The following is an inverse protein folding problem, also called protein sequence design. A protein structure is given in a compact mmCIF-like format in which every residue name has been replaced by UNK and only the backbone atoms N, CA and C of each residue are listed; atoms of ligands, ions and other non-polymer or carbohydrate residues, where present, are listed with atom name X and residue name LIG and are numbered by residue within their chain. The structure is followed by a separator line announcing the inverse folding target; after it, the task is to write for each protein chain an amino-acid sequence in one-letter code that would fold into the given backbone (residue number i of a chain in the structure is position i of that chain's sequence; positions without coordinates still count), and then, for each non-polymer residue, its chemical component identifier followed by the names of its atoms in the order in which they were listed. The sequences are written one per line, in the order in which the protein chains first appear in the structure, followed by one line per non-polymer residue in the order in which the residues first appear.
data_IF_026738634566
#
_entry.id   IF_026738634566
#
_cell.length_a   1.000
_cell.length_b   1.000
_cell.length_c   1.000
_cell.angle_alpha   90.00
_cell.angle_beta   90.00
_cell.angle_gamma   90.00
#
_symmetry.space_group_name_H-M   'P 1'
#
loop_
_entity.id
_entity.type
_entity.pdbx_description
1 polymer ?
#
# COMPACT_ATOMS: atom_id res chain seq x y z
N UNK A 1 18.04 -4.22 -39.35
CA UNK A 1 17.60 -5.71 -38.44
C UNK A 1 16.96 -5.46 -37.77
N UNK A 2 16.37 -6.66 -37.89
CA UNK A 2 15.34 -6.91 -37.18
C UNK A 2 15.57 -7.54 -35.79
N UNK A 3 15.45 -6.69 -34.50
CA UNK A 3 16.04 -6.34 -33.16
C UNK A 3 14.76 -7.26 -32.44
N UNK A 4 15.12 -9.07 -32.42
CA UNK A 4 14.25 -10.07 -31.78
C UNK A 4 15.08 -9.93 -29.86
N UNK A 5 14.42 -10.39 -29.29
CA UNK A 5 14.33 -10.22 -27.94
C UNK A 5 15.65 -10.35 -27.44
N UNK A 6 16.54 -11.25 -27.94
CA UNK A 6 17.73 -11.67 -27.28
C UNK A 6 18.42 -11.05 -27.78
N UNK A 7 18.57 -10.64 -28.96
CA UNK A 7 19.57 -9.04 -29.73
C UNK A 7 19.53 -7.94 -28.87
N UNK A 8 17.86 -7.88 -28.23
CA UNK A 8 17.83 -6.22 -27.32
C UNK A 8 18.01 -6.61 -26.37
N UNK A 9 18.17 -8.07 -25.50
CA UNK A 9 19.11 -7.84 -24.43
C UNK A 9 20.31 -7.70 -24.28
N UNK A 10 21.15 -7.93 -25.31
CA UNK A 10 22.32 -7.57 -26.03
C UNK A 10 23.06 -5.96 -25.88
N UNK A 11 21.39 -5.86 -26.58
CA UNK A 11 21.52 -4.50 -26.81
C UNK A 11 21.56 -3.29 -25.61
N UNK A 12 20.25 -3.78 -24.72
CA UNK A 12 20.36 -3.45 -23.42
C UNK A 12 21.52 -3.05 -22.08
N UNK A 13 22.28 -4.44 -22.45
CA UNK A 13 23.58 -4.43 -22.54
C UNK A 13 24.84 -3.60 -22.65
N UNK A 14 24.66 -3.02 -23.81
CA UNK A 14 25.38 -1.96 -24.28
C UNK A 14 24.93 -0.69 -24.07
N UNK A 15 23.82 -0.56 -24.33
CA UNK A 15 23.32 0.85 -24.00
C UNK A 15 23.09 1.38 -22.44
N UNK A 16 23.45 0.57 -21.53
CA UNK A 16 23.83 0.43 -20.10
C UNK A 16 25.29 0.70 -20.21
N UNK A 17 26.22 0.71 -20.95
CA UNK A 17 27.77 0.88 -20.80
C UNK A 17 27.93 2.63 -20.40
N UNK A 18 26.84 3.29 -21.73
CA UNK A 18 27.03 4.28 -21.73
C UNK A 18 26.88 5.35 -20.15
N UNK A 19 27.48 6.25 -20.08
CA UNK A 19 27.23 7.00 -19.02
C UNK A 19 25.80 7.74 -18.71
N UNK A 20 25.37 6.87 -17.61
CA UNK A 20 23.89 7.03 -17.01
C UNK A 20 23.51 7.88 -16.38
N UNK A 21 22.56 9.00 -17.20
CA UNK A 21 21.49 10.12 -16.89
C UNK A 21 21.10 10.18 -15.33
N UNK A 22 21.76 10.70 -14.77
CA UNK A 22 20.99 11.23 -13.46
C UNK A 22 20.86 10.12 -12.36
N UNK A 23 21.08 9.37 -12.40
CA UNK A 23 19.68 8.13 -11.69
C UNK A 23 18.39 8.32 -12.10
N UNK A 24 17.95 9.14 -13.15
CA UNK A 24 16.65 8.74 -13.67
C UNK A 24 16.15 6.94 -14.09
N UNK A 25 15.45 6.16 -14.30
CA UNK A 25 14.50 5.39 -14.69
C UNK A 25 13.62 5.56 -15.43
N UNK A 26 13.21 4.34 -16.09
CA UNK A 26 12.13 3.99 -17.00
C UNK A 26 11.50 2.63 -16.84
N UNK A 27 10.38 2.59 -17.24
CA UNK A 27 9.30 1.58 -17.50
C UNK A 27 9.47 1.17 -19.13
N UNK A 28 9.94 0.04 -19.09
CA UNK A 28 9.76 -0.70 -20.83
C UNK A 28 8.60 -1.86 -20.76
N UNK A 29 7.14 -1.70 -21.06
CA UNK A 29 6.44 -2.92 -21.07
C UNK A 29 7.06 -3.75 -22.90
N UNK A 30 6.75 -4.68 -22.57
CA UNK A 30 6.81 -5.79 -23.38
C UNK A 30 5.36 -5.91 -24.16
N UNK A 31 4.72 -6.26 -25.58
CA UNK A 31 3.89 -6.78 -25.97
C UNK A 31 3.48 -8.32 -25.78
N UNK A 32 4.63 -8.80 -25.84
CA UNK A 32 4.18 -10.77 -25.88
C UNK A 32 4.99 -11.34 -24.31
N UNK A 33 4.13 -12.47 -23.90
CA UNK A 33 4.68 -13.10 -23.05
C UNK A 33 5.80 -14.22 -23.17
N UNK A 34 5.91 -14.45 -24.04
CA UNK A 34 6.81 -14.98 -25.26
C UNK A 34 8.17 -13.90 -25.12
N UNK A 35 7.89 -13.02 -25.62
CA UNK A 35 8.69 -12.34 -25.57
C UNK A 35 9.92 -11.31 -24.22
N UNK A 36 8.44 -10.94 -23.78
CA UNK A 36 8.99 -10.59 -22.25
C UNK A 36 9.72 -12.12 -21.51
N UNK A 37 9.22 -13.86 -21.68
CA UNK A 37 9.68 -14.51 -21.32
C UNK A 37 11.24 -15.08 -21.42
N UNK A 38 11.62 -14.40 -22.99
CA UNK A 38 13.01 -14.52 -23.22
C UNK A 38 13.47 -13.26 -22.71
N UNK A 39 13.63 -12.29 -22.64
CA UNK A 39 14.42 -11.07 -22.50
C UNK A 39 14.47 -11.61 -20.48
N UNK A 40 13.91 -11.59 -19.84
CA UNK A 40 14.05 -12.08 -18.17
C UNK A 40 14.51 -13.20 -18.05
N UNK A 41 14.70 -14.25 -18.93
CA UNK A 41 15.32 -15.29 -19.05
C UNK A 41 17.10 -15.23 -19.31
N UNK A 42 17.14 -14.23 -20.39
CA UNK A 42 18.38 -14.09 -20.67
C UNK A 42 18.90 -13.05 -19.95
N UNK A 43 18.27 -12.03 -19.05
CA UNK A 43 18.83 -10.96 -18.00
C UNK A 43 19.11 -12.00 -16.69
N UNK A 44 18.30 -13.07 -16.33
CA UNK A 44 18.51 -13.79 -15.21
C UNK A 44 19.74 -14.21 -15.35
N UNK A 45 20.08 -15.05 -16.32
CA UNK A 45 21.75 -16.09 -17.03
C UNK A 45 22.36 -15.11 -16.58
N UNK A 46 22.35 -14.21 -17.30
CA UNK A 46 23.84 -13.16 -17.48
C UNK A 46 24.35 -12.21 -16.35
N UNK A 47 22.92 -11.95 -15.37
CA UNK A 47 23.25 -11.14 -13.99
C UNK A 47 24.67 -11.70 -13.28
N UNK A 48 25.11 -13.15 -13.10
CA UNK A 48 26.27 -12.95 -12.41
C UNK A 48 27.41 -12.77 -13.52
N UNK A 49 27.73 -13.00 -14.55
CA UNK A 49 28.68 -12.46 -14.96
C UNK A 49 28.51 -11.12 -15.76
N UNK A 50 27.72 -10.14 -15.53
CA UNK A 50 27.66 -8.60 -15.65
C UNK A 50 26.66 -7.98 -15.04
N UNK A 51 28.03 -7.22 -13.95
CA UNK A 51 26.80 -6.61 -13.20
C UNK A 51 25.74 -5.42 -13.48
N UNK A 52 26.07 -4.90 -14.80
CA UNK A 52 25.52 -3.78 -15.15
C UNK A 52 23.74 -4.26 -15.66
N UNK A 53 23.63 -5.73 -15.72
CA UNK A 53 21.95 -6.31 -15.52
C UNK A 53 21.58 -6.16 -14.60
N UNK A 54 22.33 -6.11 -13.36
CA UNK A 54 21.51 -5.96 -12.01
C UNK A 54 20.88 -4.85 -11.95
N UNK A 55 20.92 -3.95 -12.65
CA UNK A 55 20.33 -2.75 -12.83
C UNK A 55 18.89 -2.96 -13.61
N UNK A 56 18.57 -3.75 -14.42
CA UNK A 56 17.43 -4.56 -14.56
C UNK A 56 16.30 -4.78 -14.08
N UNK A 57 15.24 -4.27 -13.76
CA UNK A 57 14.31 -5.02 -12.78
C UNK A 57 13.18 -5.72 -13.46
N UNK A 58 13.22 -6.88 -13.66
CA UNK A 58 11.72 -7.76 -14.50
C UNK A 58 10.66 -7.28 -13.33
N UNK A 59 9.47 -7.12 -13.83
CA UNK A 59 8.26 -6.80 -13.54
C UNK A 59 7.36 -7.61 -14.63
N UNK A 60 7.09 -8.52 -13.88
CA UNK A 60 6.35 -10.31 -14.58
C UNK A 60 4.68 -9.97 -14.31
N UNK A 61 3.90 -9.44 -13.38
CA UNK A 61 2.93 -9.05 -13.51
C UNK A 61 2.20 -8.06 -14.46
N UNK A 62 3.12 -7.51 -15.01
CA UNK A 62 3.05 -6.17 -16.47
C UNK A 62 3.55 -6.69 -17.68
N UNK A 63 4.57 -7.92 -17.15
CA UNK A 63 5.58 -7.96 -17.97
C UNK A 63 6.38 -7.00 -18.56
N UNK A 64 7.04 -6.22 -18.12
CA UNK A 64 7.33 -5.30 -17.95
C UNK A 64 9.24 -5.08 -17.32
N UNK A 65 9.85 -4.39 -17.81
CA UNK A 65 11.50 -4.20 -16.93
C UNK A 65 11.51 -2.70 -16.55
N UNK A 66 12.14 -2.20 -15.29
CA UNK A 66 12.63 -1.36 -14.99
C UNK A 66 13.81 -1.16 -15.36
N UNK A 67 14.57 -0.15 -15.81
CA UNK A 67 15.96 0.17 -16.09
C UNK A 67 16.14 1.27 -15.88
N UNK A 68 17.67 2.33 -16.18
CA UNK A 68 18.14 3.18 -16.21
C UNK A 68 17.42 3.69 -17.62
N UNK A 69 17.33 5.15 -17.66
CA UNK A 69 17.35 5.46 -18.86
C UNK A 69 17.73 5.29 -20.40
N UNK A 70 17.52 4.87 -21.05
CA UNK A 70 18.43 4.73 -22.94
C UNK A 70 18.24 5.77 -23.30
N UNK A 71 19.58 6.50 -24.23
CA UNK A 71 19.61 6.57 -25.32
C UNK A 71 18.38 6.74 -26.09
N UNK A 72 17.67 7.37 -26.78
CA UNK A 72 15.93 7.82 -27.33
C UNK A 72 15.96 7.09 -28.93
N UNK A 73 17.25 6.92 -29.94
CA UNK A 73 17.58 6.42 -31.01
C UNK A 73 16.92 4.95 -30.95
N UNK A 74 17.20 4.25 -30.12
CA UNK A 74 17.07 2.61 -30.54
C UNK A 74 15.87 1.94 -29.58
N UNK A 75 15.28 2.60 -28.86
CA UNK A 75 13.81 2.45 -28.08
C UNK A 75 12.45 1.72 -29.50
N UNK A 76 12.46 3.19 -29.98
CA UNK A 76 11.56 3.02 -31.19
C UNK A 76 11.07 2.17 -32.15
N UNK A 77 12.60 1.50 -32.48
CA UNK A 77 12.78 0.40 -33.14
C UNK A 77 12.85 -0.94 -33.19
N UNK A 78 12.34 -0.94 -31.46
CA UNK A 78 11.71 -2.25 -31.17
C UNK A 78 10.83 -2.62 -31.32
N UNK A 79 10.17 -3.86 -31.74
CA UNK A 79 9.04 -3.96 -32.67
C UNK A 79 8.12 -4.78 -31.33
N UNK A 80 8.63 -5.14 -30.47
CA UNK A 80 7.91 -6.27 -29.30
C UNK A 80 7.82 -5.36 -28.32
N UNK A 81 8.60 -3.67 -27.93
CA UNK A 81 7.99 -2.57 -26.77
C UNK A 81 6.66 -2.38 -27.53
N UNK A 82 5.56 -2.96 -26.22
CA UNK A 82 4.33 -1.72 -26.23
C UNK A 82 4.01 -0.38 -25.53
N UNK A 83 4.98 -0.06 -24.86
CA UNK A 83 5.11 1.07 -24.26
C UNK A 83 6.75 1.40 -23.52
N UNK A 84 6.84 2.67 -23.28
CA UNK A 84 8.02 3.20 -22.73
C UNK A 84 7.35 4.35 -21.37
N UNK A 85 7.32 4.25 -19.96
CA UNK A 85 7.18 5.23 -19.62
C UNK A 85 8.62 5.23 -18.30
N UNK A 86 8.62 7.07 -17.94
CA UNK A 86 9.17 7.56 -16.87
C UNK A 86 8.82 7.02 -15.41
N UNK A 87 9.79 6.19 -14.79
CA UNK A 87 9.95 5.71 -13.31
C UNK A 87 10.01 6.49 -12.84
N UNK A 88 8.80 7.18 -12.45
CA UNK A 88 8.40 8.42 -11.37
C UNK A 88 8.64 8.29 -9.84
N UNK A 89 9.37 9.11 -9.30
CA UNK A 89 9.35 8.75 -7.66
C UNK A 89 8.44 9.37 -7.21
N UNK A 90 8.04 8.16 -6.33
CA UNK A 90 6.76 8.78 -5.15
C UNK A 90 7.48 9.05 -3.51
N UNK A 91 6.50 9.59 -2.76
CA UNK A 91 6.77 9.92 -1.87
C UNK A 91 5.49 9.96 -0.63
N UNK A 92 5.88 9.35 0.54
CA UNK A 92 4.84 9.49 1.54
C UNK A 92 4.75 10.87 1.81
N UNK A 93 3.57 10.84 2.25
CA UNK A 93 2.44 11.90 2.60
C UNK A 93 2.11 11.91 4.08
N UNK A 94 3.55 12.61 4.83
CA UNK A 94 3.16 12.78 6.00
C UNK A 94 2.53 14.62 6.12
N UNK A 95 1.73 14.98 6.79
CA UNK A 95 0.74 15.72 6.76
C UNK A 95 1.90 16.58 7.57
N UNK A 96 2.10 17.93 7.48
CA UNK A 96 2.89 19.41 7.99
C UNK A 96 2.41 19.56 9.12
N UNK A 97 1.13 18.81 9.81
CA UNK A 97 0.78 18.51 11.23
C UNK A 97 1.90 18.05 12.25
N UNK A 98 2.91 18.00 12.42
CA UNK A 98 3.59 17.75 13.78
C UNK A 98 4.59 15.67 12.93
N UNK A 99 5.55 15.73 13.22
CA UNK A 99 6.71 15.05 13.90
C UNK A 99 6.23 16.08 15.37
N UNK A 100 5.67 16.05 16.07
CA UNK A 100 5.07 16.30 17.41
C UNK A 100 6.57 14.82 18.22
N UNK A 101 7.19 15.60 18.45
CA UNK A 101 8.52 14.78 19.58
C UNK A 101 7.20 14.73 20.46
N UNK A 102 6.69 13.98 20.70
CA UNK A 102 5.59 13.27 21.66
C UNK A 102 6.64 12.17 22.49
N UNK A 103 7.20 13.14 23.53
CA UNK A 103 7.90 12.43 24.68
C UNK A 103 7.50 11.50 24.54
N UNK A 104 8.29 10.19 24.58
CA UNK A 104 7.67 8.58 24.82
C UNK A 104 7.08 8.58 25.79
N UNK A 105 5.57 8.54 25.83
CA UNK A 105 5.09 8.48 26.93
C UNK A 105 4.82 6.85 27.17
N UNK A 106 5.54 6.68 28.45
CA UNK A 106 5.25 5.42 29.35
C UNK A 106 3.93 4.62 29.46
N UNK A 107 3.37 4.52 28.32
CA UNK A 107 1.66 3.63 28.68
C UNK A 107 1.77 3.05 30.27
N UNK A 108 0.81 3.15 31.09
CA UNK A 108 0.72 2.35 32.42
C UNK A 108 -0.18 1.17 31.98
N UNK A 109 -0.74 0.74 30.71
CA UNK A 109 -1.44 -0.34 30.38
C UNK A 109 -1.46 -0.53 28.97
N UNK A 110 -2.38 -1.39 28.43
CA UNK A 110 -2.86 -1.36 27.51
C UNK A 110 -3.78 -0.53 27.14
N UNK A 111 -3.67 0.35 25.99
CA UNK A 111 -4.65 1.55 25.67
C UNK A 111 -5.11 1.27 24.05
N UNK A 112 -5.99 1.36 23.68
CA UNK A 112 -7.02 1.67 22.63
C UNK A 112 -6.94 2.68 22.20
N UNK A 113 -6.46 3.14 20.74
CA UNK A 113 -6.33 4.12 20.33
C UNK A 113 -7.86 4.90 20.20
N UNK A 114 -8.23 6.33 20.00
CA UNK A 114 -9.35 6.87 19.83
C UNK A 114 -9.92 6.56 18.45
N UNK A 115 -9.39 6.17 17.18
CA UNK A 115 -9.83 6.17 15.89
C UNK A 115 -10.08 4.58 15.95
N UNK A 116 -9.48 3.56 16.66
CA UNK A 116 -9.97 2.31 17.11
C UNK A 116 -11.45 2.15 17.56
N UNK A 117 -11.59 2.93 18.69
CA UNK A 117 -12.76 3.20 19.83
C UNK A 117 -13.78 3.49 18.62
N UNK A 118 -13.42 4.86 17.89
CA UNK A 118 -14.14 5.96 17.00
C UNK A 118 -15.19 4.66 15.82
N UNK A 119 -14.38 3.77 15.49
CA UNK A 119 -15.14 3.44 14.22
C UNK A 119 -15.76 1.95 14.46
N UNK A 120 -16.00 1.61 15.75
CA UNK A 120 -16.35 1.09 16.97
C UNK A 120 -15.51 -0.68 16.67
N UNK A 121 -14.56 -0.62 16.02
CA UNK A 121 -13.64 -1.86 16.38
C UNK A 121 -13.86 -2.72 17.76
N UNK A 122 -13.44 -2.35 18.82
CA UNK A 122 -13.57 -3.30 19.92
C UNK A 122 -15.40 -4.21 20.09
N UNK A 123 -16.10 -3.63 19.41
CA UNK A 123 -17.60 -4.40 19.45
C UNK A 123 -17.61 -5.31 18.43
N UNK A 124 -16.74 -5.02 16.98
CA UNK A 124 -16.64 -5.85 16.60
C UNK A 124 -15.75 -7.34 16.63
N UNK A 125 -14.96 -6.97 17.41
CA UNK A 125 -14.02 -8.08 17.73
C UNK A 125 -15.04 -8.88 18.43
N UNK A 126 -16.07 -9.08 18.96
CA UNK A 126 -17.37 -9.97 19.10
C UNK A 126 -17.84 -11.21 18.26
N UNK A 127 -17.53 -10.35 16.94
CA UNK A 127 -17.56 -11.29 15.60
C UNK A 127 -16.26 -11.70 14.95
N UNK A 128 -15.71 -11.47 14.57
CA UNK A 128 -13.98 -11.24 14.18
C UNK A 128 -12.70 -10.79 15.25
N UNK A 129 -11.87 -10.91 14.93
CA UNK A 129 -10.66 -10.31 14.84
C UNK A 129 -9.43 -10.08 13.82
N UNK A 130 -10.22 -10.72 12.73
CA UNK A 130 -9.27 -10.43 11.81
C UNK A 130 -8.18 -11.78 11.39
N UNK A 131 -8.32 -12.92 12.20
CA UNK A 131 -7.78 -14.46 12.57
C UNK A 131 -7.25 -14.74 11.13
N UNK A 132 -5.98 -14.91 10.70
CA UNK A 132 -4.99 -15.38 9.82
C UNK A 132 -5.53 -14.88 8.03
N UNK A 133 -5.76 -13.81 8.23
CA UNK A 133 -5.64 -12.32 7.15
C UNK A 133 -4.55 -12.01 6.77
N UNK A 134 -3.80 -12.01 5.70
CA UNK A 134 -2.94 -12.23 5.29
C UNK A 134 -2.90 -10.41 4.63
N UNK A 135 -2.32 -9.59 5.11
CA UNK A 135 -1.96 -8.17 4.97
C UNK A 135 -0.54 -7.79 4.24
N UNK A 136 -0.75 -7.54 3.31
CA UNK A 136 0.98 -6.25 2.34
C UNK A 136 1.01 -5.43 2.67
N UNK A 137 1.78 -4.96 3.73
CA UNK A 137 1.63 -3.41 4.18
C UNK A 137 2.87 -2.88 3.19
N UNK A 138 2.72 -2.31 1.79
CA UNK A 138 3.65 -1.68 0.77
C UNK A 138 4.05 -0.19 1.25
N UNK A 139 5.35 -0.16 1.96
CA UNK A 139 5.54 0.87 2.67
C UNK A 139 7.24 0.84 3.11
N UNK A 140 7.73 1.57 3.92
CA UNK A 140 9.15 1.71 4.74
C UNK A 140 9.40 0.39 5.57
N UNK A 141 8.75 -0.77 5.54
CA UNK A 141 9.21 -1.91 6.15
C UNK A 141 8.47 -1.64 7.43
N UNK A 142 8.98 -2.96 8.54
CA UNK A 142 8.41 -2.82 10.20
C UNK A 142 9.34 -2.92 11.29
N UNK A 143 9.42 -2.94 12.05
CA UNK A 143 10.00 -2.85 13.20
C UNK A 143 10.07 -4.48 14.10
N UNK A 144 10.35 -5.26 13.13
CA UNK A 144 10.31 -6.90 13.97
C UNK A 144 10.66 -7.07 15.22
N UNK A 145 11.26 -6.36 16.07
CA UNK A 145 11.30 -6.07 17.25
C UNK A 145 10.50 -5.45 18.57
N UNK A 146 9.64 -4.75 17.54
CA UNK A 146 8.24 -4.46 18.54
C UNK A 146 7.41 -4.90 19.66
N UNK A 147 7.16 -5.16 20.77
CA UNK A 147 6.92 -6.05 21.49
C UNK A 147 5.31 -6.47 20.91
N UNK A 148 4.64 -4.84 20.98
CA UNK A 148 3.22 -5.01 20.32
C UNK A 148 2.98 -5.76 18.40
N UNK A 149 4.32 -5.79 18.36
CA UNK A 149 4.11 -6.64 16.91
C UNK A 149 4.61 -7.72 16.53
N UNK A 150 5.47 -8.17 16.96
CA UNK A 150 6.37 -9.75 16.87
C UNK A 150 4.94 -10.67 16.74
N UNK A 151 3.93 -10.63 17.33
CA UNK A 151 3.04 -11.58 17.45
C UNK A 151 2.21 -11.95 15.90
N UNK A 152 1.97 -10.47 15.31
CA UNK A 152 1.26 -10.32 14.11
C UNK A 152 2.51 -10.92 13.21
N UNK A 153 3.61 -10.37 13.07
CA UNK A 153 4.47 -10.11 11.41
C UNK A 153 4.41 -11.62 11.16
N UNK A 154 4.57 -11.76 10.31
CA UNK A 154 4.90 -12.84 8.81
C UNK A 154 6.20 -12.23 8.33
N UNK A 155 7.03 -12.90 7.57
CA UNK A 155 8.32 -12.89 6.23
C UNK A 155 7.33 -12.00 5.54
N UNK A 156 8.14 -10.83 5.68
CA UNK A 156 7.95 -10.18 4.11
C UNK A 156 8.91 -9.72 2.96
N UNK A 157 8.93 -9.05 2.36
CA UNK A 157 10.29 -8.98 1.04
C UNK A 157 10.75 -7.20 1.76
N UNK A 158 11.82 -7.30 0.77
CA UNK A 158 12.26 -6.24 1.05
C UNK A 158 12.88 -5.32 -0.53
N UNK A 159 12.12 -4.54 -0.81
CA UNK A 159 11.93 -4.28 -2.86
C UNK A 159 13.61 -3.99 -2.72
N UNK A 160 14.10 -3.41 -1.75
CA UNK A 160 14.96 -2.23 -1.90
C UNK A 160 16.37 -3.43 -1.73
N UNK A 161 16.66 -4.07 -1.14
CA UNK A 161 17.57 -5.35 -0.79
C UNK A 161 16.88 -6.48 -0.86
N UNK A 162 16.46 -7.43 -1.67
CA UNK A 162 16.25 -8.91 -1.90
C UNK A 162 16.83 -9.35 -0.81
N UNK A 163 17.89 -8.93 -0.22
CA UNK A 163 18.67 -10.40 0.80
C UNK A 163 18.62 -9.83 2.21
N UNK A 164 17.85 -9.13 2.55
CA UNK A 164 17.37 -8.34 4.01
C UNK A 164 16.12 -8.75 4.18
N UNK A 165 15.44 -8.74 5.61
CA UNK A 165 14.42 -8.26 6.04
C UNK A 165 13.90 -6.96 5.73
N UNK A 166 12.68 -6.82 5.62
CA UNK A 166 11.87 -5.37 5.11
C UNK A 166 12.08 -4.25 6.50
N UNK A 167 12.88 -4.61 7.54
CA UNK A 167 13.29 -3.40 8.27
C UNK A 167 12.93 -2.13 8.26
N UNK A 168 12.10 -1.50 9.34
CA UNK A 168 11.72 -0.26 8.92
C UNK A 168 12.96 0.63 9.33
N UNK A 169 13.27 1.83 8.72
CA UNK A 169 14.33 2.77 9.05
C UNK A 169 13.89 4.01 8.51
N UNK A 170 12.68 4.17 8.62
CA UNK A 170 11.57 5.68 8.82
C UNK A 170 10.63 5.48 9.53
N UNK A 171 10.01 4.27 10.39
CA UNK A 171 8.78 4.25 11.29
C UNK A 171 7.70 4.49 11.02
N UNK A 172 7.32 4.97 9.45
CA UNK A 172 5.88 5.00 8.63
C UNK A 172 5.35 3.44 8.93
N UNK A 173 5.74 2.78 8.32
CA UNK A 173 5.60 1.29 8.08
C UNK A 173 5.17 0.43 9.34
N UNK A 174 5.74 0.93 10.06
CA UNK A 174 5.54 -0.04 11.66
C UNK A 174 3.95 0.73 12.23
N UNK A 175 4.16 2.36 12.33
CA UNK A 175 2.72 3.00 12.55
C UNK A 175 1.73 2.43 11.64
N UNK A 176 1.74 2.22 10.72
CA UNK A 176 0.50 1.52 9.40
C UNK A 176 0.53 0.14 10.37
N UNK A 177 1.14 -0.62 10.42
CA UNK A 177 1.07 -1.70 11.07
C UNK A 177 0.58 -2.48 12.43
N UNK A 178 0.93 -0.82 13.36
CA UNK A 178 0.46 -1.00 14.39
C UNK A 178 -1.43 -1.01 14.37
N UNK A 179 -1.30 0.46 13.87
CA UNK A 179 -2.70 0.80 13.64
C UNK A 179 -3.80 -0.40 13.15
N UNK A 180 -2.93 -1.24 12.15
CA UNK A 180 -3.72 -2.58 11.29
C UNK A 180 -4.02 -3.42 12.53
N UNK A 181 -2.68 -4.35 13.58
CA UNK A 181 -2.84 -4.94 13.89
C UNK A 181 -1.89 -5.28 15.10
N UNK A 182 -1.72 -3.89 15.82
CA UNK A 182 -1.08 -4.00 16.61
C UNK A 182 -1.89 -4.88 18.32
N UNK A 183 -1.05 -5.71 19.17
CA UNK A 183 -2.01 -6.42 20.41
C UNK A 183 -0.77 -6.34 21.40
N UNK A 184 -0.90 -5.13 22.33
CA UNK A 184 -0.51 -5.42 23.61
C UNK A 184 -1.61 -6.72 24.65
N UNK A 185 -0.89 -7.05 25.36
CA UNK A 185 -1.14 -7.96 26.62
C UNK A 185 -1.62 -7.01 27.74
N UNK A 186 -0.41 -6.22 28.45
CA UNK A 186 -0.32 -5.68 29.40
C UNK A 186 -0.25 -3.86 29.39
N UNK A 187 1.14 -3.83 28.53
CA UNK A 187 1.25 -2.33 27.86
C UNK A 187 1.28 -2.22 26.24
N UNK A 188 1.13 -1.19 26.17
CA UNK A 188 0.79 -0.72 24.25
C UNK A 188 -0.24 -0.16 24.23
N UNK A 189 -0.76 -0.52 22.77
CA UNK A 189 -1.93 -0.78 21.83
C UNK A 189 -2.86 -1.62 21.30
N UNK A 190 -3.86 -1.18 21.18
CA UNK A 190 -4.88 -2.39 20.68
C UNK A 190 -5.01 -1.49 18.42
N UNK A 191 -4.35 -2.81 17.81
CA UNK A 191 -4.62 -2.41 16.79
C UNK A 191 -6.31 -2.97 15.78
N UNK A 192 -7.12 -2.72 15.04
CA UNK A 192 -8.22 -3.06 14.39
C UNK A 192 -8.62 -4.13 14.25
N UNK A 193 -7.24 -4.95 13.71
CA UNK A 193 -7.50 -6.18 13.53
C UNK A 193 -6.38 -7.77 14.39
N UNK A 194 -6.21 -7.45 15.64
CA UNK A 194 -5.25 -7.80 16.38
C UNK A 194 -5.22 -9.55 15.69
N UNK A 195 -6.00 -10.12 15.21
CA UNK A 195 -4.97 -11.64 15.05
C UNK A 195 -5.06 -11.75 13.62
N UNK A 196 -4.76 -10.17 12.64
CA UNK A 196 -4.39 -10.76 11.43
C UNK A 196 -2.96 -10.83 11.26
N UNK A 197 -2.46 -11.18 9.99
CA UNK A 197 -0.79 -11.24 9.66
C UNK A 197 -0.49 -10.28 8.86
N UNK A 198 0.63 -9.28 9.46
CA UNK A 198 1.28 -8.08 8.32
C UNK A 198 2.44 -8.89 7.61
N UNK A 199 2.58 -8.73 6.77
CA UNK A 199 3.69 -8.73 5.80
C UNK A 199 4.11 -7.69 5.44
N UNK A 200 5.06 -7.46 6.03
CA UNK A 200 5.98 -5.82 5.75
C UNK A 200 6.56 -6.24 4.06
N UNK A 201 6.20 -4.69 3.27
CA UNK A 201 6.45 -4.64 1.82
C UNK A 201 7.50 -3.47 1.53
N UNK A 202 8.83 -3.55 2.01
CA UNK A 202 9.67 -2.35 2.03
C UNK A 202 9.95 -1.76 0.82
N UNK A 203 8.86 -1.13 0.33
CA UNK A 203 9.09 -0.26 -1.67
C UNK A 203 9.78 0.96 -0.78
N UNK A 204 9.98 1.77 -0.26
CA UNK A 204 10.09 2.91 0.00
C UNK A 204 11.22 3.09 0.90
N UNK A 205 12.59 3.71 0.27
CA UNK A 205 13.78 4.21 1.18
C UNK A 205 13.51 4.73 2.58
N UNK A 206 14.32 5.04 3.30
CA UNK A 206 14.38 5.28 4.83
C UNK A 206 14.04 7.51 4.46
N UNK A 207 13.91 7.71 3.43
CA UNK A 207 13.21 9.33 3.21
C UNK A 207 11.48 9.15 3.00
N UNK A 208 11.23 7.77 3.29
CA UNK A 208 10.05 7.90 2.46
C UNK A 208 9.77 7.94 1.31
N UNK A 209 10.83 7.60 -0.01
CA UNK A 209 10.96 7.64 -1.25
C UNK A 209 10.59 6.37 -2.15
N UNK A 210 10.04 6.73 -2.69
CA UNK A 210 10.40 5.04 -3.73
C UNK A 210 10.07 5.09 -5.00
N UNK A 211 10.07 4.27 -6.31
CA UNK A 211 10.12 4.47 -7.15
C UNK A 211 9.08 3.52 -7.44
N UNK A 212 8.05 4.04 -8.36
CA UNK A 212 6.81 3.34 -9.24
C UNK A 212 7.02 1.58 -9.73
N UNK A 213 8.47 1.64 -10.57
CA UNK A 213 8.76 0.00 -10.45
C UNK A 213 8.57 -0.51 -9.03
N UNK A 214 9.37 -0.25 -7.89
CA UNK A 214 9.38 -0.54 -6.42
C UNK A 214 8.12 -1.23 -6.18
N UNK A 215 7.02 -0.04 -5.97
CA UNK A 215 5.80 -0.44 -5.71
C UNK A 215 5.32 -1.44 -6.63
N UNK A 216 5.57 -1.61 -7.72
CA UNK A 216 4.71 -2.40 -8.55
C UNK A 216 5.56 -4.28 -8.60
N UNK A 217 6.90 -3.90 -8.13
CA UNK A 217 7.29 -5.19 -7.62
C UNK A 217 6.81 -5.63 -6.14
N UNK A 218 6.10 -4.37 -4.95
CA UNK A 218 5.86 -4.72 -4.19
C UNK A 218 4.36 -5.61 -4.23
N UNK A 219 3.43 -4.56 -4.94
CA UNK A 219 2.20 -5.61 -5.55
C UNK A 219 2.56 -6.92 -5.80
N UNK A 220 3.47 -7.51 -7.15
CA UNK A 220 3.82 -8.38 -7.36
C UNK A 220 4.03 -9.56 -6.28
N UNK A 221 4.79 -9.34 -5.46
CA UNK A 221 5.13 -10.02 -4.52
C UNK A 221 4.08 -10.31 -3.36
N UNK A 222 3.04 -9.54 -3.49
CA UNK A 222 1.76 -9.67 -2.69
C UNK A 222 0.98 -10.72 -3.18
N UNK A 223 0.71 -10.24 -4.95
CA UNK A 223 -0.05 -11.43 -5.67
C UNK A 223 0.63 -12.99 -5.90
N UNK A 224 1.97 -12.92 -5.66
CA UNK A 224 2.51 -14.00 -5.87
C UNK A 224 2.20 -14.76 -4.31
N UNK A 225 2.66 -14.15 -3.52
CA UNK A 225 2.60 -15.01 -1.73
C UNK A 225 1.22 -15.02 -1.39
N UNK A 226 0.20 -15.04 -2.03
CA UNK A 226 -1.53 -14.99 -1.28
C UNK A 226 -1.92 -13.90 -0.15
N UNK A 227 -1.36 -12.98 -0.67
CA UNK A 227 -1.87 -11.58 0.31
C UNK A 227 -3.39 -11.77 -0.18
N UNK A 228 -4.00 -11.10 1.33
CA UNK A 228 -5.17 -10.70 1.01
C UNK A 228 -5.56 -9.36 0.72
N UNK A 229 -4.74 -8.52 1.26
CA UNK A 229 -5.31 -7.19 1.21
C UNK A 229 -3.93 -6.37 1.05
N UNK A 230 -3.85 -5.70 0.10
CA UNK A 230 -2.54 -4.40 -0.03
C UNK A 230 -3.25 -3.28 0.21
N UNK A 231 -1.92 -2.65 1.72
CA UNK A 231 -2.40 -1.75 1.87
C UNK A 231 -1.47 -0.61 1.24
N UNK A 232 -1.78 0.15 1.08
CA UNK A 232 -1.07 1.36 0.12
C UNK A 232 -1.30 3.28 1.02
N UNK A 233 -0.49 2.81 1.84
CA UNK A 233 -0.48 4.34 2.44
C UNK A 233 0.27 5.52 1.77
N UNK A 234 0.09 5.79 0.50
CA UNK A 234 0.60 6.79 -0.29
C UNK A 234 0.66 7.20 -1.13
N UNK A 235 0.73 8.27 -2.22
CA UNK A 235 -0.25 8.87 -2.74
C UNK A 235 0.83 9.63 -3.88
N UNK A 236 0.86 9.10 -5.98
CA UNK A 236 1.03 10.60 -5.96
C UNK A 236 0.25 10.86 -7.04
N UNK A 237 0.90 12.37 -7.96
CA UNK A 237 -0.16 12.99 -8.77
C UNK A 237 -0.37 12.93 -9.74
N UNK A 238 1.17 11.92 -10.49
CA UNK A 238 0.90 11.72 -11.92
C UNK A 238 0.46 10.49 -12.02
N UNK A 239 0.17 10.28 -13.13
CA UNK A 239 -0.60 8.49 -13.38
C UNK A 239 0.20 7.95 -14.30
N UNK A 240 0.92 6.63 -13.38
CA UNK A 240 1.38 5.67 -14.62
C UNK A 240 0.22 4.60 -14.56
N UNK A 241 0.87 4.67 -16.26
CA UNK A 241 -0.44 3.23 -16.84
C UNK A 241 0.18 1.68 -16.63
N UNK A 242 1.42 1.77 -16.13
CA UNK A 242 2.19 0.27 -15.20
C UNK A 242 1.73 0.14 -14.09
N UNK A 243 1.61 1.13 -13.08
CA UNK A 243 1.14 1.10 -11.59
C UNK A 243 -0.66 0.79 -11.71
N UNK A 244 -1.63 1.48 -12.64
CA UNK A 244 -2.89 0.80 -13.12
C UNK A 244 -2.75 -0.42 -13.48
N UNK A 245 -2.29 -0.90 -14.56
CA UNK A 245 -1.76 -2.40 -14.36
C UNK A 245 -1.92 -3.03 -13.58
N UNK A 246 -0.90 -2.96 -12.86
CA UNK A 246 0.02 -3.96 -11.55
C UNK A 246 -1.48 -3.87 -11.08
N UNK A 247 -1.96 -2.72 -10.00
CA UNK A 247 -3.31 -2.85 -9.63
C UNK A 247 -4.31 -3.15 -10.39
N UNK A 248 -4.74 -3.23 -11.65
CA UNK A 248 -5.38 -4.24 -11.88
C UNK A 248 -5.65 -5.63 -12.11
N UNK A 249 -4.30 -6.10 -12.09
CA UNK A 249 -3.55 -7.75 -11.95
C UNK A 249 -4.21 -8.02 -10.95
N UNK A 250 -3.62 -7.40 -9.99
CA UNK A 250 -3.59 -7.97 -8.12
C UNK A 250 -5.33 -7.89 -7.92
N UNK A 251 -6.02 -6.51 -8.28
CA UNK A 251 -7.88 -6.80 -8.15
C UNK A 251 -8.17 -8.19 -8.57
N UNK A 252 -8.22 -8.68 -10.00
CA UNK A 252 -8.29 -9.46 -10.50
C UNK A 252 -7.94 -10.68 -10.51
N UNK A 253 -6.99 -10.64 -9.43
CA UNK A 253 -6.25 -12.13 -8.50
C UNK A 253 -6.96 -12.65 -7.39
N UNK A 254 -8.14 -11.61 -6.69
CA UNK A 254 -8.95 -11.18 -5.90
C UNK A 254 -8.11 -10.44 -4.90
N UNK A 255 -7.10 -9.69 -5.01
CA UNK A 255 -6.60 -8.86 -3.84
C UNK A 255 -7.86 -7.43 -3.27
N UNK A 256 -7.64 -7.40 -2.02
CA UNK A 256 -8.15 -6.27 -2.20
C UNK A 256 -7.24 -5.17 -2.00
N UNK A 257 -7.05 -3.96 -2.38
CA UNK A 257 -6.52 -2.75 -2.53
C UNK A 257 -6.88 -1.57 -1.75
N UNK A 258 -6.29 -1.22 -0.60
CA UNK A 258 -6.41 0.36 -0.06
C UNK A 258 -5.76 0.92 0.08
N UNK A 259 -6.35 2.12 -0.17
CA UNK A 259 -5.01 3.50 -0.54
C UNK A 259 -5.71 4.66 -0.28
N UNK A 260 -4.52 5.74 0.43
CA UNK A 260 -4.67 6.79 1.05
C UNK A 260 -5.12 8.57 -0.25
N UNK A 261 -6.29 8.82 -0.25
CA UNK A 261 -6.35 9.65 -1.26
C UNK A 261 -5.49 11.12 -1.38
N UNK A 262 -4.57 11.20 -0.37
CA UNK A 262 -3.49 12.29 -0.77
C UNK A 262 -4.28 13.69 0.59
N UNK A 263 -3.00 14.60 0.75
CA UNK A 263 -2.86 15.14 2.27
C UNK A 263 -2.80 16.60 2.11
N UNK A 264 -3.09 17.26 0.91
CA UNK A 264 -3.13 18.52 0.22
C UNK A 264 -4.23 19.47 0.26
N UNK A 265 -5.55 18.33 0.72
CA UNK A 265 -6.94 19.58 1.22
C UNK A 265 -7.34 20.01 0.06
N UNK A 266 -7.17 19.17 -0.84
CA UNK A 266 -7.92 19.51 -2.56
C UNK A 266 -9.07 18.55 -2.39
N UNK A 267 -10.12 19.53 -3.22
CA UNK A 267 -11.59 18.84 -3.12
C UNK A 267 -11.91 18.52 -4.11
N UNK A 268 -11.18 18.08 -5.74
CA UNK A 268 -10.92 17.10 -6.82
C UNK A 268 -9.92 16.69 -7.15
N UNK A 269 -8.98 16.60 -6.32
CA UNK A 269 -7.88 16.06 -6.82
C UNK A 269 -7.57 14.40 -5.65
N UNK A 270 -7.43 13.46 -6.26
CA UNK A 270 -7.39 12.23 -5.21
C UNK A 270 -6.41 11.80 -6.07
N UNK A 271 -5.26 11.35 -4.96
CA UNK A 271 -3.92 10.46 -5.76
C UNK A 271 -3.92 9.38 -6.10
N UNK A 272 -3.06 8.60 -7.23
CA UNK A 272 -2.93 7.44 -7.67
C UNK A 272 -1.98 6.61 -6.64
N UNK A 273 -2.17 5.39 -5.91
CA UNK A 273 -3.41 4.97 -6.64
C UNK A 273 -4.59 4.91 -6.35
N UNK A 274 -5.34 5.50 -4.91
CA UNK A 274 -6.30 5.44 -4.80
C UNK A 274 -7.65 6.39 -5.92
N UNK A 275 -7.24 6.79 -6.68
CA UNK A 275 -7.92 7.25 -7.70
C UNK A 275 -8.67 6.22 -8.80
N UNK A 276 -7.97 5.15 -9.17
CA UNK A 276 -8.24 3.81 -9.53
C UNK A 276 -9.10 3.53 -9.46
N UNK A 277 -10.05 2.50 -9.85
CA UNK A 277 -11.63 2.34 -9.75
C UNK A 277 -11.79 1.09 -8.93
N UNK A 278 -10.57 0.12 -9.34
CA UNK A 278 -10.56 -0.92 -8.66
C UNK A 278 -9.77 -1.21 -7.15
N UNK A 279 -9.49 0.45 -6.95
CA UNK A 279 -9.04 0.58 -5.13
C UNK A 279 -9.93 1.68 -4.11
N UNK A 280 -9.93 1.09 -3.44
CA UNK A 280 -10.79 1.49 -2.11
C UNK A 280 -9.34 2.87 -1.33
N UNK A 281 -10.18 4.19 -2.25
CA UNK A 281 -9.85 5.26 -1.74
C UNK A 281 -10.41 5.48 -0.47
N UNK A 282 -9.54 5.99 0.27
CA UNK A 282 -10.00 6.33 1.77
C UNK A 282 -9.16 7.98 2.11
N UNK A 283 -10.28 8.45 1.88
CA UNK A 283 -9.96 10.10 3.09
C UNK A 283 -10.08 9.74 4.86
N UNK A 284 -9.78 11.32 5.03
CA UNK A 284 -9.16 11.24 6.57
C UNK A 284 -10.30 11.96 7.88
N UNK A 285 -10.39 11.82 8.74
CA UNK A 285 -11.24 12.40 9.45
C UNK A 285 -10.47 12.30 10.93
N UNK A 286 -11.07 13.47 11.39
CA UNK A 286 -10.94 13.81 12.79
C UNK A 286 -11.97 13.16 14.10
N UNK A 287 -11.18 13.40 14.94
CA UNK A 287 -11.68 12.44 16.57
C UNK A 287 -13.09 13.77 16.70
N UNK A 288 -13.39 14.83 15.95
CA UNK A 288 -14.54 15.36 15.91
C UNK A 288 -15.83 14.85 14.97
N UNK A 289 -15.30 13.63 14.07
CA UNK A 289 -15.90 12.79 12.89
C UNK A 289 -16.07 14.00 12.01
N UNK A 290 -15.24 14.60 11.80
CA UNK A 290 -15.61 15.81 10.77
C UNK A 290 -13.79 15.42 9.32
N UNK A 291 -14.54 15.78 8.12
CA UNK A 291 -13.09 15.76 7.23
C UNK A 291 -12.26 16.05 7.55
N UNK A 292 -10.63 15.63 7.71
CA UNK A 292 -9.71 16.41 8.51
C UNK A 292 -9.35 17.51 7.23
N UNK A 293 -8.86 18.87 7.67
CA UNK A 293 -8.66 19.72 6.82
C UNK A 293 -7.53 19.78 5.84
N UNK A 294 -6.79 18.29 5.93
CA UNK A 294 -5.49 17.95 5.33
C UNK A 294 -6.44 17.35 4.14
N UNK A 295 -7.61 16.35 4.00
CA UNK A 295 -7.82 15.54 3.88
C UNK A 295 -7.74 15.27 2.28
N UNK A 296 -7.70 15.10 1.36
CA UNK A 296 -7.84 15.16 -0.18
C UNK A 296 -9.49 14.68 -0.26
N UNK A 297 -10.48 15.70 -0.24
CA UNK A 297 -12.15 14.99 -0.30
C UNK A 297 -12.24 14.82 -2.12
N UNK A 298 -13.40 14.53 -2.41
CA UNK A 298 -14.22 14.61 -3.71
C UNK A 298 -15.16 13.07 -4.27
N UNK A 299 -15.65 13.36 -5.30
CA UNK A 299 -16.24 12.18 -5.35
C UNK A 299 -15.56 10.62 -5.91
N UNK A 300 -14.15 10.76 -5.93
CA UNK A 300 -13.79 9.20 -5.93
C UNK A 300 -13.34 8.94 -4.02
N UNK A 301 -13.97 9.74 -3.54
CA UNK A 301 -13.75 8.92 -2.31
C UNK A 301 -14.50 7.80 -1.91
N UNK A 302 -13.80 6.55 -1.78
CA UNK A 302 -15.21 5.71 -1.87
C UNK A 302 -15.89 5.37 -0.33
N UNK A 303 -14.30 5.89 1.79
CA UNK A 303 -14.75 5.94 2.60
C UNK A 303 -13.67 6.73 3.47
N UNK A 304 -14.31 7.43 4.74
CA UNK A 304 -13.53 8.03 5.28
C UNK A 304 -13.52 7.56 6.77
N UNK A 305 -12.01 7.38 7.29
CA UNK A 305 -11.93 6.71 9.03
C UNK A 305 -11.04 7.84 9.76
N UNK A 306 -10.61 7.02 10.75
CA UNK A 306 -9.99 8.33 11.67
C UNK A 306 -8.03 8.60 11.06
N UNK A 307 -8.00 9.59 11.43
CA UNK A 307 -6.71 9.73 10.27
C UNK A 307 -5.82 11.19 10.63
N UNK A 308 -6.51 11.80 11.54
CA UNK A 308 -5.70 13.17 12.20
C UNK A 308 -5.61 13.05 14.01
N UNK A 309 -4.07 12.55 14.55
CA UNK A 309 -3.95 12.32 15.97
C UNK A 309 -4.07 10.90 15.80
N UNK A 310 -3.13 9.91 15.07
CA UNK A 310 -3.53 8.79 15.43
C UNK A 310 -2.40 8.50 15.92
N UNK A 311 -2.45 7.41 17.18
CA UNK A 311 -1.54 7.33 17.91
C UNK A 311 -1.23 5.70 17.72
N UNK A 312 0.08 5.04 17.62
CA UNK A 312 0.42 3.91 16.93
C UNK A 312 1.95 3.56 17.52
N UNK A 313 2.20 2.84 16.88
CA UNK A 313 4.07 1.68 17.25
C UNK A 313 4.54 2.44 16.39
N UNK A 314 5.52 2.65 16.78
CA UNK A 314 6.99 3.49 16.19
C UNK A 314 8.33 2.26 16.19
N UNK A 315 9.34 2.73 15.56
CA UNK A 315 10.59 2.12 15.63
C UNK A 315 11.42 2.05 16.98
N UNK A 316 11.86 1.18 17.36
CA UNK A 316 12.93 0.68 18.37
C UNK A 316 11.46 0.51 19.96
N UNK A 317 10.55 -0.27 19.77
CA UNK A 317 9.48 -0.25 20.80
C UNK A 317 8.63 0.87 21.07
N UNK A 318 8.56 2.20 20.34
CA UNK A 318 8.53 3.33 20.85
C UNK A 318 6.91 3.64 20.05
N UNK A 319 6.42 4.25 20.64
CA UNK A 319 4.92 5.00 20.08
C UNK A 319 4.96 6.07 19.22
N UNK A 320 4.26 6.83 18.50
CA UNK A 320 3.91 7.78 18.39
C UNK A 320 3.15 8.60 17.38
N UNK A 321 2.61 9.57 17.70
CA UNK A 321 1.08 10.11 16.85
C UNK A 321 1.44 10.90 15.70
N UNK A 322 0.74 10.48 14.67
CA UNK A 322 0.59 11.17 13.19
C UNK A 322 -0.54 11.22 12.26
N UNK A 323 -0.65 11.97 11.73
CA UNK A 323 -1.75 12.56 11.03
C UNK A 323 -1.57 12.60 9.52
N UNK A 324 -2.50 11.83 8.48
CA UNK A 324 -2.55 11.88 7.73
C UNK A 324 -3.21 10.50 6.94
N UNK A 325 -4.10 10.83 5.14
CA UNK A 325 -4.98 10.13 4.98
C UNK A 325 -4.13 8.02 5.08
N UNK A 326 -3.06 8.12 5.20
CA UNK A 326 -2.05 7.24 5.42
C UNK A 326 -2.70 6.50 6.38
N UNK A 327 -2.86 6.90 7.69
CA UNK A 327 -3.51 6.24 8.89
C UNK A 327 -4.92 6.30 8.82
N UNK A 328 -5.77 6.94 7.71
CA UNK A 328 -7.25 6.30 7.62
C UNK A 328 -6.64 5.00 6.98
N UNK A 329 -5.79 5.03 5.77
CA UNK A 329 -5.84 3.66 5.03
C UNK A 329 -5.78 3.12 6.19
N UNK A 330 -4.77 2.86 7.35
CA UNK A 330 -4.62 1.62 7.86
C UNK A 330 -5.97 1.43 8.65
N UNK A 331 -6.74 1.91 9.37
CA UNK A 331 -8.14 1.55 9.73
C UNK A 331 -9.10 0.94 9.09
N UNK A 332 -8.83 1.51 7.72
CA UNK A 332 -9.93 0.44 6.67
C UNK A 332 -9.31 -0.99 6.66
N UNK A 333 -8.45 -1.02 6.26
CA UNK A 333 -7.15 -2.33 6.22
C UNK A 333 -7.66 -3.35 7.25
N UNK A 334 -7.22 -3.08 8.57
CA UNK A 334 -7.63 -3.98 9.71
C UNK A 334 -9.43 -4.05 9.54
N UNK A 335 -10.56 -3.54 9.07
CA UNK A 335 -11.46 -3.52 8.99
C UNK A 335 -12.26 -4.72 8.11
N UNK A 336 -11.17 -4.27 6.81
CA UNK A 336 -11.25 -5.43 6.07
C UNK A 336 -10.65 -6.55 6.46
N UNK A 337 -9.74 -6.71 6.72
CA UNK A 337 -9.38 -7.86 7.61
C UNK A 337 -10.37 -8.72 8.28
N UNK A 338 -11.13 -7.90 9.16
CA UNK A 338 -12.16 -8.45 10.01
C UNK A 338 -13.36 -8.90 9.00
N UNK A 339 -13.63 -8.13 8.42
CA UNK A 339 -15.20 -8.95 7.39
C UNK A 339 -14.34 -10.11 6.58
N UNK A 340 -12.99 -10.10 5.77
CA UNK A 340 -12.57 -11.63 5.40
C UNK A 340 -12.48 -12.70 5.87
N UNK A 341 -11.79 -12.40 7.52
CA UNK A 341 -11.97 -13.46 8.54
C UNK A 341 -13.57 -14.04 9.28
N UNK A 342 -14.34 -12.74 8.79
CA UNK A 342 -15.65 -13.61 8.90
C UNK A 342 -16.44 -14.32 8.11
N UNK A 343 -15.79 -13.87 6.67
CA UNK A 343 -16.27 -14.62 5.62
C UNK A 343 -15.12 -14.71 4.20
N UNK A 344 -14.13 -15.90 4.41
CA UNK A 344 -13.56 -16.16 3.65
C UNK A 344 -14.19 -15.81 2.07
N UNK A 345 -12.76 -15.64 1.36
CA UNK A 345 -14.12 -15.59 -0.62
C UNK A 345 -14.07 -14.24 -0.66
N UNK A 346 -14.71 -13.23 -0.11
CA UNK A 346 -15.00 -12.38 -0.45
C UNK A 346 -14.47 -11.59 -1.33
N UNK A 347 -15.34 -10.85 -2.56
CA UNK A 347 -14.56 -10.35 -3.92
C UNK A 347 -14.48 -8.92 -3.44
N UNK A 348 -13.72 -8.46 -4.26
CA UNK A 348 -12.85 -7.18 -4.06
C UNK A 348 -13.72 -5.83 -4.18
N UNK A 349 -14.93 -6.02 -5.45
CA UNK A 349 -16.00 -5.43 -5.75
C UNK A 349 -17.26 -5.70 -4.43
N UNK A 350 -17.36 -6.34 -3.84
CA UNK A 350 -18.39 -7.05 -3.25
C UNK A 350 -17.71 -6.37 -1.91
N UNK A 351 -16.54 -6.13 -1.07
CA UNK A 351 -15.73 -5.67 -0.28
C UNK A 351 -16.23 -4.06 -0.12
N UNK A 352 -15.79 -3.48 -1.20
CA UNK A 352 -15.85 -1.95 -1.66
C UNK A 352 -16.97 -1.87 -1.05
N UNK A 353 -18.51 -2.71 -1.89
CA UNK A 353 -20.20 -2.32 -1.73
C UNK A 353 -20.52 -2.22 -0.61
N UNK A 354 -19.67 -3.16 0.45
CA UNK A 354 -20.23 -3.21 1.63
C UNK A 354 -19.67 -2.29 2.60
N UNK A 355 -18.15 -1.54 2.38
CA UNK A 355 -17.94 -1.19 3.14
C UNK A 355 -18.86 0.75 3.09
N UNK A 356 -19.26 0.70 1.91
CA UNK A 356 -19.96 1.86 1.50
C UNK A 356 -21.02 2.30 2.27
N UNK A 357 -22.16 1.03 1.82
CA UNK A 357 -23.42 0.93 2.34
C UNK A 357 -23.62 1.06 3.70
N UNK A 358 -22.43 0.25 4.48
CA UNK A 358 -22.74 0.25 5.68
C UNK A 358 -21.59 1.20 6.78
N UNK A 359 -20.81 1.95 6.05
CA UNK A 359 -20.20 3.25 6.38
C UNK A 359 -21.74 4.25 6.91
N UNK A 360 -20.87 5.00 8.28
CA UNK A 360 -22.29 5.89 9.14
C UNK A 360 -22.05 7.20 8.32
N UNK A 361 -22.94 8.31 8.24
CA UNK A 361 -23.02 9.75 7.92
C UNK A 361 -22.40 10.27 8.31
N UNK A 362 -21.45 10.88 8.27
CA UNK A 362 -20.54 12.35 8.74
C UNK A 362 -21.60 13.23 9.30
N UNK A 363 -21.83 13.55 10.34
CA UNK A 363 -22.65 14.80 10.57
C UNK A 363 -22.01 15.98 11.09
N UNK A 364 -22.04 17.25 10.63
CA UNK A 364 -21.76 18.65 11.31
C UNK A 364 -22.92 19.40 11.21
N UNK A 365 -22.80 20.02 12.80
CA UNK A 365 -23.69 21.11 13.50
C UNK A 365 -24.93 20.27 13.08
N UNK A 366 -25.22 18.95 13.62
CA UNK A 366 -26.62 18.33 13.21
C UNK A 366 -27.27 18.08 11.86
N UNK A 367 -26.50 18.22 10.91
CA UNK A 367 -27.11 17.65 10.19
C UNK A 367 -26.31 17.14 8.98
N UNK A 368 -26.87 15.91 8.59
CA UNK A 368 -26.26 15.19 7.74
C UNK A 368 -25.84 15.74 6.34
N UNK A 369 -23.86 15.82 6.39
CA UNK A 369 -23.41 16.13 5.35
C UNK A 369 -23.45 15.25 4.10
N UNK A 370 -24.16 15.32 2.87
CA UNK A 370 -24.64 14.28 1.78
C UNK A 370 -23.90 13.75 1.30
N UNK A 371 -23.60 12.50 1.42
CA UNK A 371 -23.07 11.69 0.79
C UNK A 371 -21.32 10.95 1.35
N UNK A 372 -21.50 12.05 2.60
CA UNK A 372 -19.54 11.76 3.51
C UNK A 372 -20.15 10.68 4.13
N UNK A 373 -19.32 9.16 4.05
CA UNK A 373 -19.54 8.27 5.00
C UNK A 373 -18.29 7.67 5.48
N UNK A 374 -18.22 7.99 7.08
CA UNK A 374 -17.48 7.24 7.89
C UNK A 374 -17.06 5.51 8.24
N UNK A 375 -15.83 5.05 8.19
CA UNK A 375 -15.65 3.42 8.20
C UNK A 375 -16.42 3.38 9.98
N UNK A 376 -17.31 2.21 10.01
CA UNK A 376 -17.98 1.73 11.13
C UNK A 376 -17.63 0.16 10.80
N UNK A 377 -16.47 -0.46 11.51
CA UNK A 377 -16.64 -2.13 11.91
C UNK A 377 -17.28 -3.11 12.16
N UNK A 378 -18.50 -2.53 13.02
CA UNK A 378 -19.25 -3.37 13.94
C UNK A 378 -20.12 -3.68 12.43
N UNK A 379 -20.83 -2.96 11.82
CA UNK A 379 -21.88 -2.67 10.85
C UNK A 379 -21.44 -3.38 9.58
N UNK A 380 -20.02 -3.07 9.34
CA UNK A 380 -19.67 -3.66 8.04
C UNK A 380 -19.19 -5.53 8.48
N UNK A 381 -18.55 -5.59 9.88
CA UNK A 381 -18.37 -7.14 9.76
C UNK A 381 -19.71 -7.52 9.98
N UNK A 382 -21.09 -7.20 10.55
CA UNK A 382 -22.37 -7.63 10.77
C UNK A 382 -22.78 -7.94 9.30
N UNK A 383 -22.92 -6.70 8.38
CA UNK A 383 -23.14 -6.98 7.18
C UNK A 383 -22.75 -8.53 5.95
N UNK A 384 -21.35 -8.84 6.63
CA UNK A 384 -20.69 -10.00 5.58
C UNK A 384 -21.63 -11.55 6.12
N UNK A 385 -22.42 -11.23 7.29
CA UNK A 385 -22.87 -12.29 7.75
C UNK A 385 -24.41 -12.80 7.02
N UNK A 386 -25.24 -11.41 7.26
CA UNK A 386 -26.42 -11.26 6.17
C UNK A 386 -26.66 -11.63 4.84
N UNK A 387 -25.48 -11.33 4.09
CA UNK A 387 -25.52 -11.67 2.76
C UNK A 387 -25.48 -13.02 1.87
N UNK A 388 -24.99 -14.41 3.09
CA UNK A 388 -25.29 -15.59 2.74
C UNK A 388 -26.41 -16.01 2.27
N UNK A 389 -27.67 -15.56 2.01
CA UNK A 389 -28.94 -16.06 1.49
C UNK A 389 -29.15 -15.22 -0.15
N UNK A 390 -27.84 -14.65 -0.94
CA UNK A 390 -27.86 -14.52 -1.85
C UNK A 390 -26.85 -15.01 -2.80
#
# INVERSE_FOLDING_TARGET
MIVNPSTFAAWLQEAMQLPADDGRRQIIRIGSDRDFGLLARHISRQRRTQPTLGRIQPLRLIRAISCPVLPEGKLASAPFISSVETDSRVKLHVGAGGASSGKGRSLEGAVIPWGIRHIRAPQAWTKSKGDQIRIGVIDTGVDYAHPDLRHCLSRGFNVLNRQLLPYDDNGHGTHIAGTIAAYARQKGIIGVAPQALIHPVKAFDHQGGAFVSDIIAGIEWCVSNGIDIINMSFGMKTYSKALEAAVLTAHRAGLIIVASSGNEGKQAEIDYPARFRQVIAVGATTRRGRIASFSNAGKGIDIYAPGEKIYSTWLRGKYNELSGTSMATSHVSGVVALMLAKRPGLKPLRVKALLKRHARFIVSSGKKIGGIKELHALRAVAAVSKSAKQ
#
